data_IF_737828590090
#
_entry.id   IF_737828590090
#
_cell.length_a   1.000
_cell.length_b   1.000
_cell.length_c   1.000
_cell.angle_alpha   90.00
_cell.angle_beta   90.00
_cell.angle_gamma   90.00
#
_symmetry.space_group_name_H-M   'P 1'
#
loop_
_entity.id
_entity.type
_entity.pdbx_description
1 polymer ?
#
# COMPACT_ATOMS: atom_id res chain seq x y z
N UNK A 1 73.67 -23.73 6.07
CA UNK A 1 73.66 -21.59 6.47
C UNK A 1 72.43 -21.65 6.64
N UNK A 2 72.20 -21.23 8.49
CA UNK A 2 71.40 -20.84 9.33
C UNK A 2 72.33 -19.13 9.64
N UNK A 3 72.29 -18.40 9.95
CA UNK A 3 71.49 -17.70 11.12
C UNK A 3 70.43 -16.98 11.06
N UNK A 4 69.36 -16.52 12.16
CA UNK A 4 69.33 -16.74 13.27
C UNK A 4 69.17 -14.87 13.96
N UNK A 5 68.71 -14.15 14.43
CA UNK A 5 68.82 -13.31 15.21
C UNK A 5 67.25 -12.08 15.43
N UNK A 6 66.51 -12.02 16.09
CA UNK A 6 66.75 -10.94 17.73
C UNK A 6 67.01 -9.65 17.46
N UNK A 7 66.83 -8.48 17.79
CA UNK A 7 66.29 -8.37 19.40
C UNK A 7 65.65 -7.06 19.48
N UNK A 8 64.90 -6.14 19.81
CA UNK A 8 65.31 -5.06 20.86
C UNK A 8 63.48 -4.23 20.98
N UNK A 9 63.07 -4.56 22.39
CA UNK A 9 62.66 -3.31 23.47
C UNK A 9 63.25 -2.60 24.15
N UNK A 10 63.24 -1.59 24.83
CA UNK A 10 62.69 -0.12 24.29
C UNK A 10 63.11 0.67 25.15
N UNK A 11 62.49 1.82 24.91
CA UNK A 11 63.74 3.30 25.98
C UNK A 11 62.29 4.36 25.89
N UNK A 12 61.72 4.25 27.21
CA UNK A 12 62.26 4.86 28.44
C UNK A 12 62.35 6.46 27.91
N UNK A 13 61.36 7.17 28.75
CA UNK A 13 61.38 8.49 29.59
C UNK A 13 60.28 8.85 29.79
N UNK A 14 59.64 8.39 30.83
CA UNK A 14 59.94 9.64 32.17
C UNK A 14 59.89 10.48 32.59
N UNK A 15 58.62 11.63 32.87
CA UNK A 15 58.05 12.20 33.66
C UNK A 15 56.89 11.96 34.44
N UNK A 16 56.25 11.60 35.82
CA UNK A 16 56.91 11.76 37.16
C UNK A 16 56.79 12.94 37.55
N UNK A 17 55.47 13.22 37.80
CA UNK A 17 55.12 13.81 39.21
C UNK A 17 53.57 14.29 39.64
N UNK A 18 52.60 14.05 40.23
CA UNK A 18 52.56 13.48 41.60
C UNK A 18 51.82 14.14 42.27
N UNK A 19 50.94 13.05 43.35
CA UNK A 19 50.61 13.55 44.54
C UNK A 19 49.11 13.51 44.76
N UNK A 20 48.41 12.43 45.51
CA UNK A 20 47.60 13.20 46.65
C UNK A 20 46.14 12.81 46.25
N UNK A 21 45.32 11.88 47.09
CA UNK A 21 45.02 11.89 49.00
C UNK A 21 44.35 10.21 48.67
N UNK A 22 44.30 9.17 49.42
CA UNK A 22 43.52 7.90 49.93
C UNK A 22 41.99 8.77 50.85
N UNK A 23 42.08 7.86 51.44
CA UNK A 23 41.20 6.65 52.07
C UNK A 23 39.62 6.61 52.42
N UNK A 24 38.86 5.75 51.96
CA UNK A 24 38.24 4.71 53.11
C UNK A 24 36.75 5.06 54.07
N UNK A 25 35.95 4.45 53.58
CA UNK A 25 34.95 3.76 54.34
C UNK A 25 33.26 3.86 54.39
N UNK A 26 32.58 2.98 53.98
CA UNK A 26 31.69 2.15 54.90
C UNK A 26 30.60 3.17 55.31
N UNK A 27 29.37 2.93 54.86
CA UNK A 27 28.12 2.77 55.62
C UNK A 27 27.18 1.67 54.60
N UNK A 28 26.87 0.71 55.38
CA UNK A 28 25.49 -0.42 55.19
C UNK A 28 24.26 -0.20 55.24
N UNK A 29 23.25 0.02 54.58
CA UNK A 29 21.96 0.35 54.60
C UNK A 29 21.31 -0.29 53.90
N UNK A 30 20.34 -1.75 54.48
CA UNK A 30 19.18 -1.80 54.62
C UNK A 30 18.14 -1.50 53.65
N UNK A 31 17.86 -2.55 52.49
CA UNK A 31 16.41 -3.28 52.22
C UNK A 31 15.17 -2.13 51.76
N UNK A 32 15.10 -1.81 50.58
CA UNK A 32 13.66 -1.75 50.34
C UNK A 32 13.12 -1.74 48.66
N UNK A 33 12.43 -2.95 48.85
CA UNK A 33 11.94 -3.39 47.49
C UNK A 33 10.82 -2.64 47.14
N UNK A 34 11.64 -1.89 45.90
CA UNK A 34 10.34 -0.88 45.14
C UNK A 34 10.18 -1.66 44.01
N UNK A 35 8.98 -1.82 43.57
CA UNK A 35 8.97 -2.29 42.28
C UNK A 35 8.57 -1.18 41.46
N UNK A 36 9.88 -1.26 40.43
CA UNK A 36 10.07 -0.74 39.25
C UNK A 36 8.57 -1.06 38.25
N UNK A 37 7.66 -0.63 38.50
CA UNK A 37 6.49 -0.44 37.72
C UNK A 37 7.06 0.84 36.51
N UNK A 38 7.50 -0.16 35.29
CA UNK A 38 7.62 0.27 34.15
C UNK A 38 6.40 0.56 33.63
N UNK A 39 5.86 1.82 33.82
CA UNK A 39 4.66 2.38 33.42
C UNK A 39 4.72 2.60 31.66
N UNK A 40 4.41 1.66 30.86
CA UNK A 40 4.41 1.57 29.27
C UNK A 40 3.38 2.77 29.61
N UNK A 41 3.25 3.93 28.55
CA UNK A 41 2.47 4.72 27.80
C UNK A 41 1.51 4.00 27.23
N UNK A 42 0.23 3.31 27.37
CA UNK A 42 -1.02 2.87 26.63
C UNK A 42 -1.32 3.93 26.15
N UNK A 43 -0.92 4.51 25.13
CA UNK A 43 -1.60 5.46 24.67
C UNK A 43 -2.16 5.18 23.28
N UNK A 44 -3.96 5.37 23.02
CA UNK A 44 -4.64 4.56 22.38
C UNK A 44 -4.53 4.21 21.22
N UNK A 45 -4.53 3.04 20.86
CA UNK A 45 -3.90 2.43 19.69
C UNK A 45 -5.14 3.38 18.93
N UNK A 46 -4.98 3.13 17.57
CA UNK A 46 -6.21 3.35 16.47
C UNK A 46 -7.05 2.72 16.15
N UNK A 47 -8.25 2.76 15.89
CA UNK A 47 -9.54 1.93 16.42
C UNK A 47 -9.28 0.46 15.74
N UNK A 48 -9.05 -0.52 15.90
CA UNK A 48 -9.00 -2.13 15.26
C UNK A 48 -10.55 -2.08 15.58
N UNK A 49 -11.36 -2.43 14.48
CA UNK A 49 -12.93 -2.81 14.65
C UNK A 49 -12.87 -3.83 14.08
N UNK A 50 -12.51 -4.95 14.96
CA UNK A 50 -12.67 -6.30 15.31
C UNK A 50 -14.23 -6.83 15.18
N UNK A 51 -14.50 -7.03 14.01
CA UNK A 51 -15.58 -8.86 14.15
C UNK A 51 -15.25 -9.35 12.94
N UNK A 52 -16.21 -10.30 12.46
CA UNK A 52 -15.48 -11.23 11.68
C UNK A 52 -15.98 -10.83 10.27
N UNK A 53 -15.21 -9.68 9.84
CA UNK A 53 -15.34 -8.54 8.47
C UNK A 53 -14.15 -7.78 8.33
N UNK A 54 -14.22 -7.25 7.38
CA UNK A 54 -13.22 -6.06 6.56
C UNK A 54 -12.67 -5.23 8.03
N UNK A 55 -11.33 -5.59 8.06
CA UNK A 55 -10.39 -4.78 9.02
C UNK A 55 -10.00 -3.45 8.83
N UNK A 56 -10.22 -2.44 9.15
CA UNK A 56 -9.34 -1.26 8.42
C UNK A 56 -8.76 -0.11 9.46
N UNK A 57 -7.64 0.24 9.31
CA UNK A 57 -6.64 0.96 10.07
C UNK A 57 -6.55 2.24 9.31
N UNK A 58 -6.80 3.24 9.97
CA UNK A 58 -6.63 4.58 9.46
C UNK A 58 -5.55 5.76 10.49
N UNK A 59 -4.63 6.24 9.49
CA UNK A 59 -3.54 6.69 9.87
C UNK A 59 -3.91 8.27 9.57
N UNK A 60 -5.41 8.63 9.26
CA UNK A 60 -5.38 9.90 9.53
C UNK A 60 -4.57 10.63 8.75
N UNK A 61 -3.80 11.55 9.30
CA UNK A 61 -3.00 12.48 8.86
C UNK A 61 -1.49 12.21 8.47
N UNK A 62 -1.44 10.52 8.22
CA UNK A 62 -0.29 10.35 7.79
C UNK A 62 -0.53 9.98 6.43
N UNK A 63 0.85 10.39 5.86
CA UNK A 63 0.83 9.77 4.02
C UNK A 63 1.88 8.82 4.08
N UNK A 64 1.82 8.30 3.16
CA UNK A 64 2.65 7.30 2.38
C UNK A 64 4.00 7.44 2.51
N UNK A 65 4.36 8.66 2.50
CA UNK A 65 5.58 9.00 2.83
C UNK A 65 6.21 9.33 3.80
N UNK A 66 7.03 9.14 4.60
CA UNK A 66 7.24 7.99 5.97
C UNK A 66 6.71 7.14 6.36
N UNK A 67 6.10 6.38 5.56
CA UNK A 67 5.28 5.10 6.37
C UNK A 67 6.63 4.19 6.08
N UNK A 68 6.93 3.11 6.58
CA UNK A 68 7.51 1.70 6.57
C UNK A 68 6.91 0.72 6.13
N UNK A 69 6.80 -0.04 5.83
CA UNK A 69 5.64 -1.18 6.25
C UNK A 69 6.46 -2.15 5.35
N UNK A 70 6.82 -3.34 6.54
CA UNK A 70 7.40 -4.99 6.46
C UNK A 70 6.21 -5.63 6.79
N UNK A 71 6.54 -6.78 7.58
CA UNK A 71 6.36 -8.02 7.84
C UNK A 71 6.98 -8.57 9.04
N UNK A 72 6.27 -9.08 10.07
CA UNK A 72 7.02 -9.51 11.10
C UNK A 72 6.98 -11.22 11.11
N UNK A 73 8.29 -11.75 11.73
CA UNK A 73 7.85 -13.64 11.50
C UNK A 73 6.67 -14.37 11.48
N UNK A 74 5.41 -13.86 12.02
CA UNK A 74 4.48 -14.35 12.04
C UNK A 74 3.75 -14.46 10.64
N UNK A 75 3.72 -12.97 10.20
CA UNK A 75 3.18 -12.67 8.89
C UNK A 75 2.44 -11.08 9.16
N UNK A 76 2.38 -10.87 10.65
CA UNK A 76 1.85 -9.59 10.75
C UNK A 76 1.79 -8.50 10.31
N UNK A 77 1.71 -7.87 9.31
CA UNK A 77 1.76 -6.43 8.89
C UNK A 77 2.70 -5.39 10.09
N UNK A 78 3.71 -4.85 9.92
CA UNK A 78 4.58 -3.83 10.85
C UNK A 78 4.68 -2.63 9.83
N UNK A 79 4.24 -1.79 11.07
CA UNK A 79 3.69 -0.33 10.53
C UNK A 79 4.89 0.72 11.63
N UNK A 80 5.87 1.46 10.58
CA UNK A 80 6.61 2.13 11.23
C UNK A 80 6.58 3.60 10.76
N UNK A 81 6.23 4.46 11.49
CA UNK A 81 5.86 5.72 11.39
C UNK A 81 6.11 6.92 12.52
N UNK A 82 6.99 7.75 12.24
CA UNK A 82 7.25 9.05 13.16
C UNK A 82 8.08 8.30 14.41
N UNK A 83 8.65 6.83 14.23
CA UNK A 83 9.57 6.71 15.36
C UNK A 83 8.68 5.61 16.33
N UNK A 84 7.23 5.53 15.97
CA UNK A 84 6.13 4.63 16.50
C UNK A 84 6.17 3.00 15.49
N UNK A 85 5.76 2.08 16.26
CA UNK A 85 5.92 1.14 15.48
C UNK A 85 3.92 0.25 15.71
N UNK A 86 3.23 0.01 14.74
CA UNK A 86 2.42 -0.72 15.32
C UNK A 86 2.45 -1.87 14.36
N UNK A 87 1.91 -3.42 14.57
CA UNK A 87 1.80 -4.13 14.37
C UNK A 87 -0.07 -4.64 14.35
N UNK A 88 0.18 -5.35 12.85
CA UNK A 88 -1.44 -5.21 12.42
C UNK A 88 -1.86 -6.72 12.17
N UNK A 89 -2.53 -7.61 12.95
CA UNK A 89 -2.84 -8.99 12.12
C UNK A 89 -3.84 -8.79 11.51
N UNK A 90 -4.24 -9.50 10.47
CA UNK A 90 -5.14 -9.74 9.49
C UNK A 90 -5.66 -8.44 9.32
N UNK A 91 -5.34 -7.49 8.95
CA UNK A 91 -5.59 -5.85 8.23
C UNK A 91 -6.02 -5.93 6.34
N UNK A 92 -7.32 -6.12 6.43
CA UNK A 92 -7.39 -5.67 4.83
C UNK A 92 -7.25 -4.39 3.99
N UNK A 93 -7.01 -3.56 5.03
CA UNK A 93 -6.62 -2.04 4.56
C UNK A 93 -6.31 -1.49 5.47
N UNK A 94 -5.29 -0.23 4.95
CA UNK A 94 -4.71 0.70 6.11
C UNK A 94 -4.54 1.79 4.94
N UNK A 95 -5.52 2.71 5.74
CA UNK A 95 -6.07 4.46 5.33
C UNK A 95 -4.95 5.37 5.48
N UNK A 96 -5.10 5.80 4.42
CA UNK A 96 -3.37 7.33 5.02
C UNK A 96 -4.24 8.31 4.00
N UNK A 97 -3.59 9.58 4.28
CA UNK A 97 -3.76 10.77 3.83
C UNK A 97 -4.38 11.17 2.20
N UNK A 98 -3.29 10.12 1.71
CA UNK A 98 -2.76 10.20 0.23
C UNK A 98 -3.08 9.10 -0.61
N UNK A 99 -3.87 7.96 -0.18
CA UNK A 99 -4.70 6.71 -0.46
C UNK A 99 -4.76 5.86 0.50
N UNK A 100 -4.44 4.69 -0.40
CA UNK A 100 -4.64 3.31 0.87
C UNK A 100 -3.55 2.20 0.51
N UNK A 101 -3.02 1.63 1.53
CA UNK A 101 -2.43 0.09 1.24
C UNK A 101 -3.18 -0.91 1.60
N UNK A 102 -3.33 -2.08 0.20
CA UNK A 102 -4.30 -2.76 0.68
C UNK A 102 -3.53 -3.87 0.46
N UNK A 103 -4.17 -4.88 1.35
CA UNK A 103 -3.58 -6.26 1.86
C UNK A 103 -4.46 -7.67 1.75
N UNK A 104 -6.31 -7.08 1.37
CA UNK A 104 -7.30 -8.14 0.56
C UNK A 104 -7.25 -8.64 -0.71
N UNK A 105 -6.56 -10.35 -0.89
CA UNK A 105 -6.27 -10.72 -2.31
C UNK A 105 -8.25 -10.48 -3.12
N UNK A 106 -9.18 -10.26 -3.08
CA UNK A 106 -10.13 -9.66 -3.24
C UNK A 106 -10.34 -8.51 -3.38
N UNK A 107 -9.70 -7.15 -3.44
CA UNK A 107 -9.83 -5.93 -3.37
C UNK A 107 -9.27 -5.62 -4.73
N UNK A 108 -10.38 -4.72 -5.88
CA UNK A 108 -10.04 -4.12 -7.14
C UNK A 108 -8.30 -4.35 -7.47
N UNK A 109 -7.63 -3.69 -6.66
CA UNK A 109 -5.91 -3.73 -7.02
C UNK A 109 -5.55 -5.57 -7.02
N UNK A 110 -5.65 -5.97 -6.09
CA UNK A 110 -5.22 -7.10 -6.44
C UNK A 110 -5.51 -8.12 -8.07
N UNK A 111 -6.99 -8.16 -7.55
CA UNK A 111 -7.57 -8.34 -9.13
C UNK A 111 -6.59 -7.25 -10.54
N UNK A 112 -6.37 -6.04 -10.78
CA UNK A 112 -5.79 -6.13 -11.73
C UNK A 112 -4.36 -5.81 -11.49
N UNK A 113 -4.03 -6.70 -10.37
CA UNK A 113 -1.93 -6.78 -10.14
C UNK A 113 -2.40 -8.32 -11.05
N UNK A 114 -2.92 -9.42 -10.47
CA UNK A 114 -3.42 -10.25 -11.25
C UNK A 114 -3.25 -10.73 -12.92
N UNK A 115 -4.41 -9.66 -13.12
CA UNK A 115 -4.42 -9.60 -14.50
C UNK A 115 -3.21 -9.39 -14.95
N UNK A 116 -2.70 -7.91 -14.64
CA UNK A 116 -0.59 -7.85 -15.34
C UNK A 116 -0.29 -8.66 -15.47
N UNK A 117 -0.01 -9.79 -14.31
CA UNK A 117 0.71 -10.93 -14.58
C UNK A 117 0.48 -11.92 -15.72
N UNK A 118 -1.07 -12.32 -15.56
CA UNK A 118 -1.42 -13.18 -16.47
C UNK A 118 -1.30 -12.58 -18.10
N UNK A 119 -1.72 -11.48 -17.92
CA UNK A 119 -1.86 -11.10 -19.48
C UNK A 119 -0.35 -10.37 -19.87
N UNK A 120 0.75 -9.96 -19.21
CA UNK A 120 1.69 -9.57 -19.55
C UNK A 120 3.34 -9.34 -19.05
N UNK A 121 2.88 -10.50 -17.99
CA UNK A 121 4.29 -11.37 -17.75
C UNK A 121 5.28 -10.41 -16.60
N UNK A 122 3.77 -9.01 -15.88
CA UNK A 122 5.33 -8.17 -15.81
C UNK A 122 4.08 -7.36 -14.18
N UNK A 123 4.53 -6.63 -13.55
CA UNK A 123 3.98 -6.12 -12.06
C UNK A 123 3.77 -4.55 -13.12
N UNK A 124 2.35 -3.86 -12.46
CA UNK A 124 1.77 -2.60 -13.06
C UNK A 124 2.92 -1.42 -12.84
N UNK A 125 2.94 -0.67 -13.55
CA UNK A 125 2.99 0.71 -13.00
C UNK A 125 2.42 1.23 -12.17
N UNK A 126 2.79 1.83 -11.01
CA UNK A 126 1.73 2.73 -10.23
C UNK A 126 0.26 3.38 -11.26
N UNK A 127 0.49 4.02 -12.35
CA UNK A 127 -0.48 5.39 -12.89
C UNK A 127 -1.33 4.03 -13.81
N UNK A 128 -1.23 2.78 -14.13
CA UNK A 128 -1.13 1.93 -14.92
C UNK A 128 -2.63 0.80 -13.93
N UNK A 129 -2.18 1.14 -12.54
CA UNK A 129 -3.02 0.39 -11.67
C UNK A 129 -3.66 1.25 -11.24
N UNK A 130 -3.44 2.35 -10.91
CA UNK A 130 -5.12 3.12 -11.11
C UNK A 130 -5.87 3.42 -11.64
N UNK A 131 -5.40 3.56 -13.02
CA UNK A 131 -6.07 3.66 -14.28
C UNK A 131 -7.12 2.47 -14.23
N UNK A 132 -6.87 0.76 -13.88
CA UNK A 132 -7.88 0.26 -13.78
C UNK A 132 -8.77 -0.47 -12.61
N UNK A 133 -8.20 0.38 -11.86
CA UNK A 133 -8.57 0.22 -10.23
C UNK A 133 -9.92 1.21 -10.28
N UNK A 134 -9.65 2.60 -11.42
CA UNK A 134 -10.70 3.23 -11.35
C UNK A 134 -11.64 2.92 -11.85
N UNK A 135 -11.24 2.30 -13.17
CA UNK A 135 -12.47 1.69 -14.20
C UNK A 135 -12.85 0.58 -13.55
N UNK A 136 -12.35 -0.71 -12.41
CA UNK A 136 -13.65 -1.26 -12.15
C UNK A 136 -14.73 -0.44 -11.24
N UNK A 137 -13.98 0.78 -10.47
CA UNK A 137 -15.01 1.59 -9.35
C UNK A 137 -15.82 2.14 -9.89
N UNK A 138 -16.05 2.22 -11.24
CA UNK A 138 -16.63 3.15 -12.73
C UNK A 138 -18.06 2.09 -12.72
N UNK A 139 -17.86 0.68 -12.21
CA UNK A 139 -19.09 -0.54 -12.96
C UNK A 139 -18.57 -1.18 -13.69
N UNK A 140 -16.77 -1.42 -14.35
CA UNK A 140 -16.35 -1.98 -15.57
C UNK A 140 -16.72 -3.39 -14.87
N UNK A 141 -16.72 -4.44 -15.48
CA UNK A 141 -16.07 -5.77 -15.13
C UNK A 141 -14.99 -5.56 -15.25
N UNK A 142 -14.28 -7.35 -14.21
CA UNK A 142 -12.88 -7.89 -14.84
C UNK A 142 -12.59 -8.29 -16.31
N UNK A 143 -13.78 -8.82 -17.13
CA UNK A 143 -13.65 -9.05 -18.15
C UNK A 143 -13.66 -7.83 -19.41
N UNK A 144 -13.87 -6.77 -19.10
CA UNK A 144 -14.04 -5.28 -19.83
C UNK A 144 -11.98 -4.94 -19.92
N UNK A 145 -11.77 -5.32 -19.01
CA UNK A 145 -10.46 -5.30 -18.80
C UNK A 145 -9.71 -5.88 -19.33
N UNK A 146 -10.09 -7.33 -19.34
CA UNK A 146 -9.08 -8.81 -19.97
C UNK A 146 -9.20 -8.51 -20.95
N UNK A 147 -10.55 -7.84 -22.14
CA UNK A 147 -10.52 -7.42 -23.29
C UNK A 147 -10.13 -6.32 -23.67
N UNK A 148 -9.59 -4.97 -22.39
CA UNK A 148 -8.92 -3.73 -23.09
C UNK A 148 -7.48 -4.70 -23.06
N UNK A 149 -7.14 -5.09 -21.96
CA UNK A 149 -5.48 -5.25 -22.20
C UNK A 149 -4.97 -6.46 -23.82
N UNK A 150 -5.64 -7.00 -24.18
CA UNK A 150 -5.69 -8.18 -25.10
C UNK A 150 -5.42 -7.34 -26.44
N UNK A 151 -6.49 -5.77 -26.73
CA UNK A 151 -6.57 -5.17 -27.36
C UNK A 151 -5.53 -3.84 -27.28
N UNK A 152 -4.75 -3.75 -26.41
CA UNK A 152 -3.93 -2.67 -25.95
C UNK A 152 -2.57 -2.95 -26.92
N UNK A 153 -1.88 -1.90 -27.33
CA UNK A 153 -0.92 -1.93 -27.83
C UNK A 153 0.31 -3.02 -27.08
N UNK A 154 0.62 -2.79 -26.16
CA UNK A 154 1.45 -3.15 -25.34
C UNK A 154 1.46 -5.16 -25.32
N UNK A 155 0.15 -5.52 -25.77
CA UNK A 155 -0.06 -7.03 -25.58
C UNK A 155 0.30 -7.39 -26.86
N UNK A 156 0.12 -6.82 -27.87
CA UNK A 156 0.22 -6.71 -29.44
C UNK A 156 2.08 -6.61 -29.59
N UNK A 157 2.84 -5.75 -29.44
CA UNK A 157 3.79 -5.72 -29.03
C UNK A 157 4.42 -6.88 -28.65
N UNK A 158 4.16 -6.88 -27.27
CA UNK A 158 5.17 -7.91 -26.88
C UNK A 158 4.50 -9.69 -27.18
N UNK A 159 3.81 -10.02 -27.83
CA UNK A 159 3.19 -11.74 -28.14
C UNK A 159 3.07 -11.41 -30.31
N UNK A 160 2.97 -10.15 -31.12
CA UNK A 160 2.41 -10.50 -32.07
C UNK A 160 0.24 -10.96 -31.83
N UNK A 161 0.39 -11.48 -32.86
CA UNK A 161 -0.56 -12.39 -33.23
C UNK A 161 -0.50 -13.95 -32.97
N UNK A 162 -1.01 -13.96 -32.19
CA UNK A 162 -0.80 -16.25 -31.67
C UNK A 162 -2.18 -16.56 -31.97
N UNK A 163 -1.95 -18.05 -32.73
CA UNK A 163 -3.02 -18.93 -32.48
C UNK A 163 -3.28 -18.62 -30.87
N UNK A 164 -5.11 -19.48 -31.22
CA UNK A 164 -5.11 -19.96 -29.62
C UNK A 164 -4.20 -20.88 -29.06
N UNK A 165 -3.80 -22.40 -29.32
CA UNK A 165 -2.66 -22.71 -28.96
C UNK A 165 -1.61 -21.93 -28.30
N UNK A 166 -1.07 -21.19 -28.99
CA UNK A 166 0.26 -20.17 -28.84
C UNK A 166 -0.55 -19.65 -27.14
N UNK A 167 -1.64 -18.63 -27.67
CA UNK A 167 -1.98 -17.89 -26.79
C UNK A 167 -2.39 -18.34 -25.02
N UNK A 168 -3.07 -20.17 -25.18
CA UNK A 168 -3.08 -20.84 -24.12
C UNK A 168 -1.48 -20.99 -23.24
N UNK A 169 -0.58 -21.15 -24.36
CA UNK A 169 0.33 -21.50 -23.67
C UNK A 169 1.54 -20.49 -23.28
N UNK A 170 1.03 -19.38 -23.72
CA UNK A 170 1.41 -17.74 -22.94
C UNK A 170 1.09 -17.83 -22.25
N UNK A 171 -0.38 -17.44 -21.77
CA UNK A 171 -1.21 -17.99 -20.28
C UNK A 171 -0.45 -18.93 -19.38
N UNK A 172 -0.19 -19.83 -19.34
CA UNK A 172 0.40 -20.91 -18.50
C UNK A 172 1.97 -20.52 -18.58
N UNK A 173 3.07 -20.03 -19.21
CA UNK A 173 4.19 -19.30 -19.23
C UNK A 173 3.90 -18.11 -17.62
N UNK A 174 3.20 -17.70 -18.49
CA UNK A 174 3.12 -15.85 -17.56
C UNK A 174 2.38 -16.36 -16.01
N UNK A 175 1.07 -16.98 -15.70
CA UNK A 175 0.78 -17.32 -14.55
C UNK A 175 1.60 -18.65 -13.58
N UNK A 176 2.15 -19.59 -14.53
CA UNK A 176 2.95 -20.48 -13.67
C UNK A 176 4.19 -20.56 -13.88
N UNK A 177 5.20 -19.89 -14.90
CA UNK A 177 6.89 -19.95 -15.27
C UNK A 177 6.73 -21.30 -15.68
N UNK A 178 5.43 -22.05 -16.52
CA UNK A 178 6.13 -23.73 -16.79
C UNK A 178 4.94 -23.68 -18.12
N UNK A 179 5.11 -24.55 -18.65
CA UNK A 179 4.27 -25.37 -19.76
C UNK A 179 2.95 -25.61 -19.10
N UNK A 180 1.95 -25.54 -19.89
CA UNK A 180 0.54 -25.84 -18.93
C UNK A 180 0.50 -27.37 -19.67
N UNK A 181 0.03 -28.34 -19.09
CA UNK A 181 -0.43 -29.96 -18.59
C UNK A 181 -1.14 -29.79 -19.63
N UNK A 182 -1.49 -31.23 -20.73
CA UNK A 182 -1.84 -31.27 -22.00
C UNK A 182 -3.09 -31.56 -21.95
N UNK A 183 -3.71 -32.14 -20.61
CA UNK A 183 -5.48 -31.93 -20.20
C UNK A 183 -5.85 -30.64 -19.87
N UNK A 184 -4.80 -29.68 -19.36
CA UNK A 184 -5.30 -28.41 -19.23
C UNK A 184 -5.27 -27.43 -20.14
N UNK A 185 -4.36 -27.46 -21.17
CA UNK A 185 -4.70 -26.98 -22.13
C UNK A 185 -5.51 -27.21 -23.13
N UNK A 186 -5.86 -28.47 -23.64
CA UNK A 186 -6.93 -29.37 -24.14
C UNK A 186 -8.44 -28.68 -23.63
N UNK A 187 -8.15 -29.04 -22.06
CA UNK A 187 -9.57 -28.17 -22.11
C UNK A 187 -9.54 -26.36 -21.93
N UNK A 188 -9.18 -25.26 -22.18
CA UNK A 188 -9.15 -24.25 -22.08
C UNK A 188 -9.28 -24.06 -23.73
N UNK A 189 -8.58 -24.54 -24.86
CA UNK A 189 -8.64 -24.72 -26.35
C UNK A 189 -10.09 -25.26 -26.78
N UNK A 190 -10.87 -26.36 -26.03
CA UNK A 190 -11.91 -26.67 -25.91
C UNK A 190 -13.52 -25.49 -25.73
N UNK A 191 -12.66 -24.83 -24.53
CA UNK A 191 -13.74 -23.23 -24.80
C UNK A 191 -13.85 -22.64 -25.42
N UNK A 192 -12.31 -21.85 -26.09
CA UNK A 192 -12.27 -21.25 -27.25
C UNK A 192 -13.04 -21.85 -28.37
N UNK A 193 -12.55 -23.21 -28.70
CA UNK A 193 -13.69 -23.77 -29.64
C UNK A 193 -15.26 -24.07 -29.18
N UNK A 194 -15.71 -23.55 -28.16
CA UNK A 194 -16.90 -23.72 -28.22
C UNK A 194 -17.49 -22.37 -28.15
N UNK A 195 -16.93 -21.25 -27.99
CA UNK A 195 -17.07 -19.62 -28.58
C UNK A 195 -17.19 -18.95 -27.57
N UNK A 196 -16.32 -19.17 -26.29
CA UNK A 196 -16.00 -18.24 -25.23
C UNK A 196 -14.98 -17.50 -26.24
N UNK A 197 -14.53 -16.27 -25.69
CA UNK A 197 -13.63 -15.07 -25.88
C UNK A 197 -12.35 -15.86 -24.95
N UNK A 198 -11.21 -14.90 -26.05
CA UNK A 198 -9.85 -14.87 -25.09
C UNK A 198 -9.89 -14.35 -23.89
N UNK A 199 -10.64 -13.29 -24.18
CA UNK A 199 -10.61 -12.25 -23.05
C UNK A 199 -11.48 -13.41 -21.18
N UNK A 200 -12.62 -14.09 -21.71
CA UNK A 200 -12.86 -14.64 -20.53
C UNK A 200 -11.84 -15.95 -20.16
N UNK A 201 -10.99 -16.40 -21.05
CA UNK A 201 -9.69 -17.08 -21.14
C UNK A 201 -8.89 -16.56 -19.98
N UNK A 202 -8.66 -15.45 -20.43
CA UNK A 202 -7.36 -14.64 -19.77
C UNK A 202 -7.93 -14.19 -18.40
N UNK A 203 -9.39 -14.25 -18.42
CA UNK A 203 -10.01 -13.66 -16.97
C UNK A 203 -9.97 -14.75 -15.94
N UNK A 204 -10.54 -16.63 -16.82
CA UNK A 204 -10.14 -17.56 -15.87
C UNK A 204 -8.87 -17.52 -15.38
N UNK A 205 -7.79 -17.58 -16.44
CA UNK A 205 -6.43 -17.54 -16.06
C UNK A 205 -5.54 -16.59 -14.56
N UNK A 206 -6.57 -15.49 -14.70
CA UNK A 206 -5.95 -14.27 -13.83
C UNK A 206 -6.80 -14.59 -12.07
N UNK A 207 -7.74 -15.33 -12.65
CA UNK A 207 -8.10 -15.74 -10.92
C UNK A 207 -8.32 -17.07 -11.02
N UNK A 208 -7.57 -17.72 -11.40
CA UNK A 208 -7.25 -19.07 -11.04
C UNK A 208 -6.33 -19.31 -9.74
N UNK A 209 -6.66 -20.37 -8.66
CA UNK A 209 -6.46 -20.59 -8.01
C UNK A 209 -4.83 -20.22 -7.64
N UNK A 210 -4.13 -21.28 -9.01
CA UNK A 210 -2.68 -20.87 -8.97
C UNK A 210 -2.52 -19.68 -9.10
N UNK A 211 -2.83 -18.14 -10.05
CA UNK A 211 -2.72 -17.54 -10.49
C UNK A 211 -2.02 -16.79 -8.81
N UNK A 212 -3.17 -16.93 -7.92
CA UNK A 212 -3.52 -16.45 -6.65
C UNK A 212 -2.84 -16.42 -5.95
N UNK A 213 -2.24 -17.81 -5.86
CA UNK A 213 -1.39 -18.32 -4.74
C UNK A 213 0.25 -17.61 -5.25
N UNK A 214 0.51 -17.59 -7.01
CA UNK A 214 1.63 -17.33 -7.12
C UNK A 214 1.70 -15.87 -6.92
N UNK A 215 0.72 -14.87 -7.39
CA UNK A 215 1.13 -13.63 -6.61
C UNK A 215 0.71 -12.80 -5.79
N UNK A 216 0.46 -13.56 -4.36
CA UNK A 216 0.17 -13.31 -3.33
C UNK A 216 1.01 -12.97 -2.80
N UNK A 217 2.89 -13.40 -2.94
CA UNK A 217 3.55 -12.71 -2.93
C UNK A 217 4.21 -11.15 -3.00
N UNK A 218 3.76 -11.00 -4.15
CA UNK A 218 4.28 -9.75 -4.96
C UNK A 218 4.11 -8.66 -4.26
N UNK A 219 2.69 -8.58 -3.26
CA UNK A 219 1.96 -7.73 -2.65
C UNK A 219 2.29 -7.75 -0.92
N UNK A 220 3.09 -8.71 -0.26
CA UNK A 220 2.87 -9.04 0.65
C UNK A 220 3.40 -7.62 1.91
N UNK A 221 4.00 -6.31 1.35
CA UNK A 221 4.13 -5.18 2.21
C UNK A 221 3.03 -4.36 1.48
N UNK A 222 1.69 -4.77 1.03
CA UNK A 222 0.77 -3.91 0.18
C UNK A 222 0.30 -3.21 -0.71
N UNK A 223 -0.92 -3.46 -1.32
CA UNK A 223 -0.44 -2.83 -2.74
C UNK A 223 -1.02 -1.34 -2.84
N UNK A 224 0.21 -0.27 -2.69
CA UNK A 224 -0.19 1.05 -2.99
C UNK A 224 -1.29 1.30 -3.83
N UNK A 225 -2.18 2.25 -3.48
CA UNK A 225 -3.62 2.41 -3.95
C UNK A 225 -3.55 4.25 -3.83
N UNK A 226 -2.60 4.40 -4.59
CA UNK A 226 -2.84 6.09 -4.88
C UNK A 226 -4.39 6.72 -5.11
N UNK A 227 -4.94 7.84 -4.27
CA UNK A 227 -5.74 8.40 -4.55
C UNK A 227 -5.67 9.98 -5.05
N UNK A 228 -5.41 10.06 -6.56
CA UNK A 228 -5.00 10.90 -6.92
C UNK A 228 -5.55 12.34 -6.51
N UNK A 229 -6.83 12.40 -5.79
CA UNK A 229 -7.59 14.15 -5.77
C UNK A 229 -7.05 13.78 -3.71
N UNK A 230 -6.96 12.90 -3.33
CA UNK A 230 -5.95 12.90 -1.46
C UNK A 230 -4.72 13.67 -1.73
N UNK A 231 -4.07 12.85 -2.80
CA UNK A 231 -2.58 13.64 -2.93
C UNK A 231 -2.46 15.13 -3.45
N UNK A 232 -3.12 15.26 -4.14
CA UNK A 232 -3.09 16.64 -4.37
C UNK A 232 -3.75 17.42 -3.44
N UNK A 233 -4.99 17.24 -2.80
CA UNK A 233 -5.26 17.74 -1.57
C UNK A 233 -4.46 17.89 -0.30
N UNK A 234 -3.80 16.38 -0.54
CA UNK A 234 -2.47 16.58 0.59
C UNK A 234 -1.72 17.64 0.87
N UNK A 235 -0.51 17.62 -0.64
CA UNK A 235 0.21 18.49 -1.02
C UNK A 235 0.03 20.17 -1.14
N UNK A 236 -1.46 20.48 -1.28
CA UNK A 236 -1.95 21.70 -1.02
C UNK A 236 -1.95 22.41 0.74
N UNK A 237 -2.69 21.09 1.30
CA UNK A 237 -2.54 21.71 3.18
C UNK A 237 -1.05 21.34 3.43
N UNK A 238 0.05 20.87 3.37
CA UNK A 238 0.88 20.59 3.04
C UNK A 238 1.52 21.92 3.09
N UNK A 239 1.66 22.67 1.91
CA UNK A 239 2.33 24.10 1.72
C UNK A 239 1.84 25.09 2.14
N UNK A 240 0.07 25.03 2.31
CA UNK A 240 -0.15 26.35 2.61
C UNK A 240 -0.39 26.16 4.47
N UNK A 241 -0.90 24.82 4.68
CA UNK A 241 -1.00 25.11 6.35
C UNK A 241 0.24 24.03 7.23
N UNK A 242 1.26 23.35 6.34
CA UNK A 242 2.25 23.01 7.29
C UNK A 242 1.63 21.55 7.85
N UNK A 243 0.75 20.79 7.50
CA UNK A 243 -0.11 19.74 7.81
C UNK A 243 -0.74 19.08 6.70
N UNK A 244 -0.47 17.61 6.94
CA UNK A 244 -1.30 17.02 5.85
C UNK A 244 -2.70 17.07 6.36
N UNK A 245 -4.02 17.02 5.11
CA UNK A 245 -5.90 16.87 5.88
C UNK A 245 -5.63 15.06 6.31
N UNK A 246 -6.49 15.48 7.66
CA UNK A 246 -6.93 14.30 8.41
C UNK A 246 -7.95 13.55 7.09
N UNK A 247 -7.43 12.06 6.79
CA UNK A 247 -8.39 11.30 5.63
C UNK A 247 -9.83 10.92 6.39
N UNK A 248 -9.85 11.54 7.72
CA UNK A 248 -11.10 11.47 8.01
C UNK A 248 -12.37 12.25 7.42
N UNK A 249 -11.95 13.60 7.27
CA UNK A 249 -12.40 15.23 7.17
C UNK A 249 -13.12 15.01 5.63
N UNK A 250 -12.46 14.55 4.74
CA UNK A 250 -13.29 14.86 3.20
C UNK A 250 -13.55 13.12 2.81
N UNK A 251 -13.10 11.93 3.31
CA UNK A 251 -13.41 10.74 2.99
C UNK A 251 -15.11 10.83 3.30
N UNK A 252 -15.86 11.63 3.80
CA UNK A 252 -16.98 11.45 4.13
C UNK A 252 -18.08 11.33 3.04
N UNK A 253 -17.34 12.06 1.92
CA UNK A 253 -18.20 12.47 0.61
C UNK A 253 -18.43 11.16 -0.24
N UNK A 254 -18.79 10.92 -1.03
CA UNK A 254 -18.93 9.31 -1.59
C UNK A 254 -17.94 10.13 -2.66
N UNK A 255 -16.96 9.00 -3.68
CA UNK A 255 -16.32 9.05 -4.49
C UNK A 255 -17.25 9.76 -5.67
N UNK A 256 -17.42 11.12 -6.09
CA UNK A 256 -17.94 11.49 -7.41
C UNK A 256 -17.51 10.13 -8.21
N UNK A 257 -18.44 9.09 -8.57
CA UNK A 257 -18.44 8.87 -9.64
C UNK A 257 -19.48 9.20 -10.90
N UNK A 258 -18.39 9.73 -11.98
CA UNK A 258 -19.32 11.01 -12.87
C UNK A 258 -20.36 9.96 -13.14
N UNK A 259 -21.30 9.77 -12.45
CA UNK A 259 -22.65 9.69 -12.97
C UNK A 259 -23.85 10.85 -12.21
N UNK A 260 -23.29 12.35 -13.13
CA UNK A 260 -24.25 13.26 -13.07
C UNK A 260 -24.99 13.09 -13.02
N UNK A 261 -25.91 12.57 -11.51
CA UNK A 261 -27.53 12.61 -11.90
C UNK A 261 -27.88 12.04 -10.45
N UNK A 262 -28.28 13.64 -9.37
CA UNK A 262 -28.96 13.89 -8.60
C UNK A 262 -28.27 14.05 -7.30
N UNK A 263 -26.84 14.71 -6.82
CA UNK A 263 -26.75 15.41 -5.72
C UNK A 263 -27.66 16.51 -5.47
N UNK A 264 -29.27 15.73 -5.21
CA UNK A 264 -30.16 17.04 -4.34
C UNK A 264 -29.40 17.94 -3.61
N UNK A 265 -28.89 19.30 -3.87
CA UNK A 265 -28.39 20.21 -3.22
C UNK A 265 -29.53 21.31 -3.55
N UNK A 266 -30.71 21.21 -2.50
CA UNK A 266 -31.72 22.52 -2.47
C UNK A 266 -30.84 23.30 -2.27
N UNK A 267 -30.46 24.47 -3.26
CA UNK A 267 -29.87 26.01 -2.76
C UNK A 267 -30.35 26.01 -1.43
N UNK A 268 -29.29 26.70 -1.02
CA UNK A 268 -29.82 27.57 0.25
C UNK A 268 -30.17 28.45 0.27
N UNK A 269 -30.86 29.59 0.84
CA UNK A 269 -31.54 30.99 0.14
C UNK A 269 -30.56 32.09 0.66
N UNK A 270 -29.93 32.70 -0.72
CA UNK A 270 -29.20 33.73 -0.68
C UNK A 270 -29.45 34.66 0.05
N UNK A 271 -28.57 35.13 1.09
CA UNK A 271 -28.91 36.57 1.52
C UNK A 271 -29.38 37.96 0.86
N UNK A 272 -30.69 38.09 1.68
CA UNK A 272 -31.14 39.32 1.07
C UNK A 272 -30.58 40.71 0.75
N UNK A 273 -30.37 41.19 -0.08
CA UNK A 273 -29.42 42.46 -0.64
C UNK A 273 -30.48 43.72 0.06
N UNK A 274 -29.14 44.20 0.58
CA UNK A 274 -29.78 45.83 1.28
C UNK A 274 -31.02 46.67 0.61
N UNK A 275 -31.51 46.90 1.47
CA UNK A 275 -32.54 47.88 1.24
C UNK A 275 -31.89 49.46 0.67
N UNK A 276 -32.28 50.06 -0.65
CA UNK A 276 -31.95 50.98 -0.87
C UNK A 276 -32.75 52.11 -0.45
N UNK A 277 -32.99 52.87 0.81
CA UNK A 277 -33.11 53.90 1.29
C UNK A 277 -32.87 55.34 -0.11
N UNK A 278 -34.30 55.41 -0.50
CA UNK A 278 -34.51 56.68 -1.57
C UNK A 278 -34.98 57.29 -0.57
N UNK A 279 -33.88 58.52 -1.39
CA UNK A 279 -33.29 59.94 -0.76
C UNK A 279 -34.61 60.45 -1.41
N UNK A 280 -35.70 61.47 -0.51
CA UNK A 280 -36.63 62.50 -1.21
C UNK A 280 -35.68 63.87 -1.01
N UNK A 281 -35.57 64.25 -1.99
CA UNK A 281 -35.39 66.02 -1.92
C UNK A 281 -36.35 66.59 -1.65
N UNK A 282 -36.35 67.95 -1.19
CA UNK A 282 -37.58 68.58 -0.95
C UNK A 282 -37.52 69.86 -2.11
N UNK A 283 -38.59 70.15 -2.51
CA UNK A 283 -38.25 71.73 -3.14
C UNK A 283 -38.44 72.75 -2.06
#
# INVERSE_FOLDING_TARGET
MEPVGRTGLPDRDRHRRSHRDDPRRRYAGRAGHRRQRRSAPCRRLPHLRRRAGFDVLDYGATGRRGLAVTRSAEGDVVITHGGQTDTLRSVEEVRLADGRLVFNEADPAAQVVRLYHAALDRDPEQQGLNFWIDRLGEGHGLLDLAQSFLASPEFNARYGSLTDSQYVDRLYQNVLGREGEAAGKAWWLSQLDSGHSRAEVLQGFSESAENRANTAGLWQNGIWDVDEHALQAARLYDTVLGRLPDARDWRSRPRCSTAASRCGMSPRPSPAAPSSRRSTAPE
#
